data_IF_761352918140
#
_entry.id   IF_761352918140
#
_cell.length_a   1.000
_cell.length_b   1.000
_cell.length_c   1.000
_cell.angle_alpha   90.00
_cell.angle_beta   90.00
_cell.angle_gamma   90.00
#
_symmetry.space_group_name_H-M   'P 1'
#
loop_
_entity.id
_entity.type
_entity.pdbx_description
1 polymer ?
#
# COMPACT_ATOMS: atom_id res chain seq x y z
N UNK A 1 -17.61 10.51 5.46
CA UNK A 1 -15.80 10.20 6.08
C UNK A 1 -15.49 9.08 5.60
N UNK A 2 -15.06 8.68 4.81
CA UNK A 2 -14.20 7.03 5.17
C UNK A 2 -13.04 7.21 5.53
N UNK A 3 -12.83 6.86 7.24
CA UNK A 3 -11.49 6.78 7.63
C UNK A 3 -10.39 5.56 6.87
N UNK A 4 -9.55 6.31 6.22
CA UNK A 4 -7.90 5.11 5.97
C UNK A 4 -7.94 3.94 7.01
N UNK A 5 -7.73 2.99 6.87
CA UNK A 5 -7.17 1.92 7.36
C UNK A 5 -5.71 1.99 7.94
N UNK A 6 -5.34 1.71 9.17
CA UNK A 6 -3.77 1.65 9.26
C UNK A 6 -3.98 0.43 9.04
N UNK A 7 -2.49 -0.22 8.34
CA UNK A 7 -1.99 -1.39 7.70
C UNK A 7 -1.14 -1.95 8.80
N UNK A 8 -1.94 -3.09 8.99
CA UNK A 8 -1.10 -4.27 10.07
C UNK A 8 0.12 -4.58 9.69
N UNK A 9 1.47 -5.41 10.36
CA UNK A 9 2.87 -5.32 9.93
C UNK A 9 2.66 -6.56 8.65
N UNK A 10 1.77 -7.60 8.84
CA UNK A 10 1.25 -8.37 7.92
C UNK A 10 0.98 -7.88 6.01
N UNK A 11 0.37 -7.02 5.83
CA UNK A 11 -0.39 -6.16 4.71
C UNK A 11 1.11 -5.48 4.60
N UNK A 12 1.62 -4.46 5.49
CA UNK A 12 2.66 -3.78 4.93
C UNK A 12 3.66 -5.01 4.08
N UNK A 13 3.93 -5.98 4.73
CA UNK A 13 4.71 -7.01 3.95
C UNK A 13 4.16 -7.40 2.56
N UNK A 14 2.76 -7.81 2.70
CA UNK A 14 2.53 -8.23 1.48
C UNK A 14 2.56 -7.00 0.46
N UNK A 15 2.50 -5.66 0.75
CA UNK A 15 2.19 -4.94 0.10
C UNK A 15 3.88 -4.13 -0.47
N UNK A 16 4.66 -4.43 0.25
CA UNK A 16 5.99 -4.46 0.00
C UNK A 16 6.58 -5.62 -0.96
N UNK A 17 6.03 -6.60 -1.07
CA UNK A 17 6.22 -7.74 -2.43
C UNK A 17 5.15 -7.58 -3.45
N UNK A 18 4.15 -6.92 -3.60
CA UNK A 18 3.14 -6.63 -4.42
C UNK A 18 3.92 -5.66 -5.17
N UNK A 19 4.87 -5.02 -4.81
CA UNK A 19 5.28 -3.83 -5.41
C UNK A 19 6.71 -4.16 -5.90
N UNK A 20 7.41 -5.41 -5.08
CA UNK A 20 8.55 -5.79 -5.83
C UNK A 20 8.56 -6.76 -6.80
N UNK A 21 7.39 -7.75 -6.71
CA UNK A 21 7.08 -8.84 -7.94
C UNK A 21 6.40 -8.55 -8.72
N UNK A 22 6.70 -7.17 -9.10
CA UNK A 22 6.61 -6.55 -10.66
C UNK A 22 5.50 -6.39 -11.71
N UNK A 23 4.46 -6.54 -10.37
CA UNK A 23 2.67 -6.58 -11.06
C UNK A 23 2.51 -5.18 -11.72
N UNK A 24 3.40 -4.25 -11.45
CA UNK A 24 3.16 -3.08 -12.19
C UNK A 24 2.25 -2.04 -11.77
N UNK A 25 2.27 -2.30 -10.29
CA UNK A 25 0.87 -1.68 -9.46
C UNK A 25 1.64 -0.62 -9.03
N UNK A 26 1.35 0.85 -9.80
CA UNK A 26 1.67 1.78 -8.94
C UNK A 26 1.15 1.99 -7.88
N UNK A 27 1.88 3.27 -6.99
CA UNK A 27 1.83 3.48 -5.19
C UNK A 27 0.29 3.92 -5.78
N UNK A 28 -0.46 4.20 -6.34
CA UNK A 28 -1.29 4.73 -6.66
C UNK A 28 -2.71 3.63 -6.39
N UNK A 29 -2.55 2.64 -7.41
CA UNK A 29 -3.52 1.42 -7.06
C UNK A 29 -3.19 0.79 -5.84
N UNK A 30 -2.06 0.45 -5.23
CA UNK A 30 -1.83 -0.40 -4.14
C UNK A 30 -2.60 0.66 -2.99
N UNK A 31 -2.40 1.87 -3.12
CA UNK A 31 -3.38 2.38 -2.17
C UNK A 31 -5.05 2.69 -1.81
N UNK A 32 -5.11 2.44 -3.38
CA UNK A 32 -7.06 2.06 -3.58
C UNK A 32 -6.90 0.50 -2.84
N UNK A 33 -6.16 -0.59 -3.25
CA UNK A 33 -6.18 -1.72 -2.98
C UNK A 33 -6.29 -2.24 -1.35
N UNK A 34 -5.32 -1.25 -0.87
CA UNK A 34 -5.12 -1.61 0.37
C UNK A 34 -6.21 -0.26 1.58
N UNK A 35 -6.84 0.72 0.52
CA UNK A 35 -7.82 1.50 1.18
C UNK A 35 -6.87 2.66 2.28
N UNK A 36 -5.63 2.73 1.64
CA UNK A 36 -4.87 4.05 2.51
C UNK A 36 -4.99 5.12 1.67
N UNK A 37 -4.01 6.04 2.40
CA UNK A 37 -3.57 7.34 1.69
C UNK A 37 -1.74 6.75 1.04
N UNK A 38 -1.47 7.92 -0.63
CA UNK A 38 -0.83 7.84 -1.03
C UNK A 38 0.70 7.61 -0.36
N UNK A 39 0.73 8.36 0.75
CA UNK A 39 1.65 8.97 1.48
C UNK A 39 1.79 7.82 2.58
N UNK A 40 0.98 7.08 3.01
CA UNK A 40 0.97 5.91 3.52
C UNK A 40 1.84 4.78 2.81
N UNK A 41 1.24 4.54 1.70
CA UNK A 41 2.51 3.76 0.37
C UNK A 41 3.39 4.38 0.07
N UNK A 42 3.43 5.54 0.17
CA UNK A 42 4.77 5.94 0.00
C UNK A 42 6.31 5.43 1.05
N UNK A 43 5.51 5.92 2.42
CA UNK A 43 6.12 5.60 3.59
C UNK A 43 6.85 4.43 3.86
N UNK A 44 5.66 3.63 3.17
CA UNK A 44 6.38 1.70 3.49
C UNK A 44 6.98 1.17 2.53
N UNK A 45 7.24 1.99 0.85
CA UNK A 45 7.94 1.84 0.26
C UNK A 45 9.50 2.35 0.22
N UNK A 46 9.48 3.70 0.65
CA UNK A 46 10.91 4.19 0.80
C UNK A 46 11.20 4.18 2.18
#
# INVERSE_FOLDING_TARGET
>A
MTSRHELTLQEKIQLTFDNKDGNGLSQRKLAVEYNISLDSVSNILN
#
